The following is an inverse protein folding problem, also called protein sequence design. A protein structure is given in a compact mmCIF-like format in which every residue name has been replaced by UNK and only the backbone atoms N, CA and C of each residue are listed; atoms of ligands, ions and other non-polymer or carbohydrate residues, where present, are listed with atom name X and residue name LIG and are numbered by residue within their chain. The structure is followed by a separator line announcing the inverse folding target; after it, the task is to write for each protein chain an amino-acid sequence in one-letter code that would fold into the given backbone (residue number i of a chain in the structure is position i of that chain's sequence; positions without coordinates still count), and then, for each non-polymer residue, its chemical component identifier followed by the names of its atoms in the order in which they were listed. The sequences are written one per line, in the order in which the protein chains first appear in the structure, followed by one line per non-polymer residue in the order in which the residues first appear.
data_IF_465375661089
#
_entry.id   IF_465375661089
#
_cell.length_a   1.000
_cell.length_b   1.000
_cell.length_c   1.000
_cell.angle_alpha   90.00
_cell.angle_beta   90.00
_cell.angle_gamma   90.00
#
_symmetry.space_group_name_H-M   'P 1'
#
loop_
_entity.id
_entity.type
_entity.pdbx_description
1 polymer ?
#
# COMPACT_ATOMS: atom_id res chain seq x y z
N UNK A 1 2.21 12.50 -9.18
CA UNK A 1 2.29 13.26 -10.20
C UNK A 1 3.27 14.25 -9.90
N UNK A 2 2.83 16.00 -9.34
CA UNK A 2 3.44 17.02 -9.25
C UNK A 2 5.27 16.97 -8.42
N UNK A 3 5.61 15.84 -8.18
CA UNK A 3 7.04 15.27 -7.75
C UNK A 3 7.81 15.38 -9.18
N UNK A 4 7.49 14.71 -9.75
CA UNK A 4 7.79 14.27 -11.18
C UNK A 4 7.53 15.69 -12.26
N UNK A 5 6.55 16.03 -11.91
CA UNK A 5 6.43 17.48 -12.68
C UNK A 5 7.49 18.75 -12.41
N UNK A 6 7.88 18.60 -11.19
CA UNK A 6 8.77 19.90 -11.41
C UNK A 6 9.88 19.26 -10.91
N UNK A 7 10.56 17.66 -11.41
CA UNK A 7 12.04 17.81 -11.54
C UNK A 7 12.41 17.01 -9.83
N UNK A 8 11.54 16.99 -8.66
CA UNK A 8 12.18 16.37 -6.92
C UNK A 8 12.18 15.02 -7.62
N UNK A 9 13.49 14.64 -7.15
CA UNK A 9 13.86 13.13 -7.11
C UNK A 9 13.98 12.54 -5.90
N UNK A 10 14.07 13.78 -5.09
CA UNK A 10 14.92 13.03 -3.36
C UNK A 10 13.50 12.76 -2.51
N UNK A 11 11.80 13.23 -3.48
CA UNK A 11 11.07 12.91 -2.39
C UNK A 11 9.97 11.73 -2.95
N UNK A 12 9.13 11.29 -1.59
CA UNK A 12 8.39 10.28 -2.42
C UNK A 12 6.51 10.62 -1.12
N UNK A 13 5.66 10.26 -1.79
CA UNK A 13 4.25 10.21 -1.52
C UNK A 13 3.92 8.69 -0.58
N UNK A 14 3.53 8.90 0.47
CA UNK A 14 2.67 8.29 1.31
C UNK A 14 1.13 8.06 1.43
N UNK A 15 0.75 7.25 0.72
CA UNK A 15 -0.98 7.01 1.39
C UNK A 15 -1.03 5.91 1.93
N UNK A 16 -1.58 6.09 3.08
CA UNK A 16 -1.63 4.50 4.23
C UNK A 16 -3.71 4.86 4.57
N UNK A 17 -3.90 3.47 4.05
CA UNK A 17 -5.30 3.13 4.12
C UNK A 17 -5.75 1.76 5.20
N UNK A 18 -6.54 1.37 5.68
CA UNK A 18 -6.78 -0.33 5.72
C UNK A 18 -7.20 -1.22 4.19
N UNK A 19 -6.98 -2.63 5.13
CA UNK A 19 -7.88 -2.92 3.93
C UNK A 19 -8.86 -3.16 3.36
N UNK A 20 -10.04 -2.80 3.96
CA UNK A 20 -11.37 -2.77 3.54
C UNK A 20 -11.49 -1.69 2.25
N UNK A 21 -10.43 -0.39 2.69
CA UNK A 21 -10.89 0.38 0.91
C UNK A 21 -10.35 0.20 -0.01
N UNK A 22 -9.64 -1.07 -0.04
CA UNK A 22 -9.51 -1.93 -1.33
C UNK A 22 -10.66 -2.14 -2.34
N UNK A 23 -11.46 -1.88 -1.81
CA UNK A 23 -12.63 -2.64 -2.43
C UNK A 23 -13.51 -1.25 -2.64
N UNK A 24 -12.67 -0.15 -2.82
CA UNK A 24 -13.24 1.01 -3.48
C UNK A 24 -12.28 1.33 -4.72
N UNK A 25 -13.33 1.50 -5.92
CA UNK A 25 -12.83 1.94 -7.00
C UNK A 25 -11.68 2.91 -7.17
N UNK A 26 -11.84 3.73 -6.29
CA UNK A 26 -10.60 4.88 -6.44
C UNK A 26 -9.41 4.33 -6.36
N UNK A 27 -9.62 3.73 -5.24
CA UNK A 27 -7.66 3.20 -4.74
C UNK A 27 -7.69 2.26 -6.16
N UNK A 28 -8.15 1.30 -6.68
CA UNK A 28 -7.89 0.65 -7.82
C UNK A 28 -7.21 2.00 -8.93
N UNK A 29 -8.01 2.71 -9.25
CA UNK A 29 -7.52 4.00 -10.10
C UNK A 29 -5.88 4.77 -9.45
N UNK A 30 -6.13 4.62 -8.07
CA UNK A 30 -4.85 5.41 -7.91
C UNK A 30 -3.65 4.61 -8.09
N UNK A 31 -3.66 3.39 -7.71
CA UNK A 31 -2.51 2.20 -8.10
C UNK A 31 -2.50 2.14 -9.54
N UNK A 32 -3.22 1.97 -10.15
CA UNK A 32 -3.16 1.78 -12.09
C UNK A 32 -2.77 3.13 -12.51
N UNK A 33 -3.03 4.09 -11.97
CA UNK A 33 -2.24 5.55 -12.47
C UNK A 33 -1.11 5.41 -12.26
N UNK A 34 -0.44 5.21 -10.70
CA UNK A 34 0.58 5.49 -10.00
C UNK A 34 1.40 4.76 -11.26
N UNK A 35 0.85 3.21 -11.35
CA UNK A 35 2.02 2.43 -11.85
C UNK A 35 2.01 2.47 -13.44
N UNK A 36 0.97 2.76 -14.18
CA UNK A 36 1.18 3.50 -15.61
C UNK A 36 2.03 4.67 -15.80
N UNK A 37 2.34 5.22 -14.63
CA UNK A 37 3.22 6.79 -14.59
C UNK A 37 3.85 6.47 -14.28
N UNK A 38 4.49 5.64 -13.26
CA UNK A 38 5.52 5.37 -12.79
C UNK A 38 6.01 6.25 -11.57
N UNK A 39 5.18 6.36 -10.80
CA UNK A 39 4.85 7.54 -9.79
C UNK A 39 5.77 7.42 -8.74
N UNK A 40 6.52 8.25 -7.69
CA UNK A 40 7.03 7.55 -6.77
C UNK A 40 6.12 7.48 -5.48
N UNK A 41 5.39 6.54 -5.12
CA UNK A 41 3.93 6.54 -4.09
C UNK A 41 4.42 5.34 -3.37
N UNK A 42 4.58 5.53 -1.95
CA UNK A 42 4.50 4.52 -1.14
C UNK A 42 2.99 4.01 -0.46
N UNK A 43 2.36 2.86 -1.33
CA UNK A 43 0.84 2.65 -0.75
C UNK A 43 0.81 1.89 0.64
N UNK A 44 0.48 1.94 1.54
CA UNK A 44 0.44 1.31 2.46
C UNK A 44 -0.94 0.94 3.37
N UNK A 45 -1.24 -0.29 3.41
CA UNK A 45 -2.33 -1.39 3.75
C UNK A 45 -2.20 -2.13 4.73
N UNK A 46 -2.58 -1.22 6.01
CA UNK A 46 -2.87 -1.74 7.10
C UNK A 46 -3.91 -3.38 7.54
N UNK A 47 -3.84 -4.35 7.20
CA UNK A 47 -4.24 -5.48 7.43
C UNK A 47 -4.84 -5.89 8.90
N UNK A 48 -5.71 -4.91 8.99
CA UNK A 48 -6.50 -5.08 10.39
C UNK A 48 -7.76 -6.64 10.63
N UNK A 49 -7.91 -7.01 9.63
CA UNK A 49 -9.26 -8.46 9.42
C UNK A 49 -10.34 -7.30 9.10
N UNK A 50 -10.89 -6.37 9.46
CA UNK A 50 -12.14 -5.92 9.51
C UNK A 50 -12.29 -4.35 8.78
N UNK A 51 -13.96 -4.47 8.18
CA UNK A 51 -14.25 -2.49 7.97
C UNK A 51 -15.32 -2.72 9.00
N UNK A 52 -15.03 -1.63 9.56
CA UNK A 52 -16.20 -2.10 11.06
C UNK A 52 -16.55 -3.41 11.62
N UNK A 53 -17.77 -3.68 10.82
CA UNK A 53 -18.44 -4.56 11.57
C UNK A 53 -17.95 -5.92 10.59
N UNK A 54 -17.75 -6.08 9.03
CA UNK A 54 -17.38 -6.58 8.08
C UNK A 54 -16.13 -7.18 8.50
N UNK A 55 -16.14 -8.66 8.12
CA UNK A 55 -14.59 -9.71 8.06
C UNK A 55 -13.96 -9.37 6.85
N UNK A 56 -12.39 -9.73 6.67
CA UNK A 56 -12.21 -9.20 5.17
C UNK A 56 -12.37 -10.48 4.49
N UNK A 57 -12.63 -11.34 4.48
CA UNK A 57 -12.95 -12.46 3.94
C UNK A 57 -14.52 -12.56 3.20
N UNK A 58 -15.33 -11.23 3.55
CA UNK A 58 -16.48 -10.75 3.08
C UNK A 58 -16.22 -9.40 2.34
N UNK A 59 -15.36 -9.13 2.10
CA UNK A 59 -14.31 -7.90 1.31
C UNK A 59 -13.76 -8.43 0.43
N UNK A 60 -13.17 -9.15 0.30
CA UNK A 60 -12.37 -9.43 -0.84
C UNK A 60 -11.98 -10.57 -1.16
N UNK A 61 -11.72 -10.96 -1.97
CA UNK A 61 -11.47 -12.58 -2.43
C UNK A 61 -10.04 -13.05 -2.51
N UNK A 62 -9.18 -12.47 -2.09
CA UNK A 62 -7.21 -12.41 -1.79
C UNK A 62 -7.48 -12.69 -0.18
N UNK A 63 -7.22 -13.46 0.51
CA UNK A 63 -6.46 -13.33 1.58
C UNK A 63 -5.75 -12.10 2.21
N UNK A 64 -4.67 -12.18 1.07
CA UNK A 64 -3.67 -10.68 1.27
C UNK A 64 -3.83 -9.69 0.41
N UNK A 65 -4.70 -8.61 0.49
CA UNK A 65 -5.62 -7.24 -0.33
C UNK A 65 -4.49 -7.02 -1.40
N UNK A 66 -3.19 -7.22 -1.16
CA UNK A 66 -1.99 -6.39 -1.95
C UNK A 66 -2.24 -7.66 -3.22
N UNK A 67 -2.63 -9.00 -3.26
CA UNK A 67 -2.71 -10.05 -4.23
C UNK A 67 -3.46 -9.48 -5.68
N UNK A 68 -4.41 -8.82 -5.22
CA UNK A 68 -5.08 -8.07 -6.25
C UNK A 68 -4.48 -6.86 -7.12
N UNK A 69 -3.30 -6.85 -7.05
CA UNK A 69 -2.45 -5.52 -7.54
C UNK A 69 -1.02 -6.75 -8.03
N UNK A 70 -0.42 -7.78 -7.76
CA UNK A 70 -0.07 -8.42 -8.40
C UNK A 70 0.44 -8.43 -9.84
N UNK A 71 -0.54 -8.34 -11.14
CA UNK A 71 -0.64 -7.91 -12.32
C UNK A 71 0.08 -6.64 -12.79
N UNK A 72 0.44 -5.87 -11.45
CA UNK A 72 0.62 -4.47 -12.20
C UNK A 72 2.34 -4.27 -12.42
N UNK A 73 2.35 -4.00 -14.13
CA UNK A 73 3.73 -4.37 -14.40
C UNK A 73 4.74 -3.36 -13.80
N UNK A 74 4.34 -2.10 -12.81
CA UNK A 74 5.45 -0.91 -12.77
C UNK A 74 5.19 -1.01 -10.76
N UNK A 75 4.17 -1.75 -10.68
CA UNK A 75 4.49 -1.76 -9.07
C UNK A 75 4.94 -2.98 -8.09
N UNK A 76 5.94 -2.86 -7.06
CA UNK A 76 6.45 -3.49 -6.36
C UNK A 76 5.69 -3.72 -5.29
N UNK A 77 5.28 -5.26 -4.98
CA UNK A 77 4.86 -5.19 -3.64
C UNK A 77 5.44 -6.15 -2.30
N UNK A 78 5.22 -5.33 -1.05
CA UNK A 78 6.23 -5.82 0.10
C UNK A 78 4.90 -6.22 0.97
N UNK A 79 5.53 -7.44 1.72
CA UNK A 79 4.92 -7.71 2.87
C UNK A 79 5.18 -7.68 4.49
N UNK A 80 5.11 -7.14 4.93
CA UNK A 80 5.39 -7.20 6.70
C UNK A 80 4.23 -7.75 8.08
N UNK A 81 4.92 -7.87 8.89
CA UNK A 81 4.49 -8.09 10.10
C UNK A 81 4.13 -6.90 10.96
N UNK A 82 2.57 -6.42 10.70
CA UNK A 82 2.86 -5.05 11.08
C UNK A 82 2.80 -4.72 12.57
N UNK A 83 2.86 -5.72 13.66
CA UNK A 83 3.11 -6.06 15.17
C UNK A 83 4.13 -6.41 15.08
N UNK A 84 5.58 -6.21 14.63
CA UNK A 84 6.71 -5.95 14.99
C UNK A 84 7.17 -4.47 14.26
N UNK A 85 7.34 -4.09 15.34
CA UNK A 85 7.50 -2.60 14.92
C UNK A 85 9.15 -2.52 13.99
N UNK A 86 10.07 -3.16 14.21
CA UNK A 86 11.61 -3.58 13.37
C UNK A 86 11.18 -4.11 11.80
N UNK A 87 10.11 -5.05 11.91
CA UNK A 87 9.72 -5.36 10.16
C UNK A 87 8.95 -4.71 9.67
N UNK A 88 7.91 -3.72 10.70
CA UNK A 88 7.69 -2.51 10.06
C UNK A 88 8.45 -1.54 9.32
N UNK A 89 9.30 -0.98 9.98
CA UNK A 89 10.48 -0.20 9.81
C UNK A 89 11.58 -0.29 9.08
N UNK A 90 11.87 -1.58 9.02
CA UNK A 90 12.86 -2.13 7.52
C UNK A 90 11.96 -2.69 6.56
N UNK A 91 10.50 -2.62 6.37
CA UNK A 91 10.36 -2.87 5.21
C UNK A 91 9.50 -1.41 4.34
N UNK A 92 9.48 -0.39 5.98
CA UNK A 92 9.40 0.86 5.12
C UNK A 92 10.22 1.83 4.48
N UNK A 93 11.58 1.25 5.03
CA UNK A 93 12.89 2.23 4.82
C UNK A 93 13.12 1.22 2.83
N UNK A 94 12.91 0.59 2.95
CA UNK A 94 12.94 -0.57 1.73
C UNK A 94 12.14 -0.34 0.71
N UNK A 95 10.73 0.21 1.44
CA UNK A 95 9.53 0.74 0.16
C UNK A 95 10.15 2.29 -0.08
N UNK A 96 10.73 3.31 0.67
CA UNK A 96 11.06 4.51 0.28
C UNK A 96 11.99 4.28 -0.55
N UNK A 97 13.26 3.42 -0.51
CA UNK A 97 14.23 3.68 -0.81
C UNK A 97 13.89 3.37 -2.49
N UNK A 98 13.28 2.20 -2.75
CA UNK A 98 12.84 1.78 -3.80
C UNK A 98 12.23 2.54 -4.40
N UNK A 99 11.27 3.36 -4.05
CA UNK A 99 10.26 4.66 -4.85
C UNK A 99 11.09 5.93 -5.05
N UNK A 100 12.79 6.00 -4.25
CA UNK A 100 13.28 6.97 -4.78
C UNK A 100 13.88 6.61 -5.88
N UNK A 101 14.35 5.41 -5.90
CA UNK A 101 15.79 5.25 -6.51
C UNK A 101 14.99 4.83 -8.18
N UNK A 102 13.93 3.91 -8.14
CA UNK A 102 13.19 3.86 -9.10
C UNK A 102 11.86 4.42 -9.72
N UNK A 103 11.81 5.77 -9.10
CA UNK A 103 11.20 6.21 -9.30
C UNK A 103 9.62 5.90 -9.88
N UNK A 104 9.09 4.87 -9.12
CA UNK A 104 7.87 4.02 -9.18
C UNK A 104 7.47 3.57 -7.74
N UNK A 105 5.74 2.90 -8.26
CA UNK A 105 4.80 2.67 -6.98
C UNK A 105 5.42 1.79 -6.28
N UNK A 106 4.83 1.40 -5.10
CA UNK A 106 5.50 0.11 -4.13
C UNK A 106 4.06 0.24 -3.04
N UNK A 107 3.97 -0.69 -3.12
CA UNK A 107 2.98 -1.25 -2.34
C UNK A 107 3.46 -2.20 -0.95
N UNK A 108 2.85 -1.89 0.57
CA UNK A 108 3.37 -2.20 1.55
C UNK A 108 1.92 -2.80 2.05
N UNK A 109 1.84 -4.42 2.46
CA UNK A 109 0.90 -4.68 3.16
C UNK A 109 1.15 -5.00 4.63
N UNK A 110 0.95 -4.39 5.53
CA UNK A 110 1.32 -4.43 7.05
C UNK A 110 0.23 -5.42 7.42
N UNK A 111 0.48 -6.59 7.83
CA UNK A 111 -0.57 -7.45 8.48
C UNK A 111 -0.58 -7.26 10.12
N UNK A 112 -1.62 -6.40 11.02
CA UNK A 112 -1.69 -6.11 12.15
C UNK A 112 -3.05 -6.55 12.61
N UNK A 113 -3.88 -5.95 13.72
CA UNK A 113 -4.89 -6.31 14.33
C UNK A 113 -5.98 -5.13 15.07
N UNK A 114 -6.64 -5.34 14.85
CA UNK A 114 -8.10 -4.22 15.32
C UNK A 114 -8.26 -4.21 16.64
N UNK A 115 -7.42 -4.07 17.61
CA UNK A 115 -7.61 -4.13 19.01
C UNK A 115 -8.19 -3.78 19.78
N UNK A 116 -9.38 -2.50 19.35
CA UNK A 116 -10.37 -2.50 20.02
C UNK A 116 -11.86 -2.37 19.02
N UNK A 117 -12.99 -1.51 19.73
CA UNK A 117 -13.98 -0.90 19.07
C UNK A 117 -13.59 -0.63 17.32
N UNK A 118 -14.09 -0.22 16.25
CA UNK A 118 -14.07 0.45 15.30
C UNK A 118 -14.33 2.31 16.16
N UNK A 119 -15.13 2.54 16.80
CA UNK A 119 -14.94 3.97 17.02
C UNK A 119 -15.74 3.47 18.84
#
# INVERSE_FOLDING_TARGET
RALKTYGETDAVVISSQGESSVSEGYVYEAINGASNEQLPVVFVFQDNGYGISVPKEDQTANRKVAKNFEGFKNLRIIYCNGKDVFDSMNAMEEAVAWAMKEQKPVLVQANCVRIGSHS
#
